data_IF_851894841177
#
_entry.id   IF_851894841177
#
_cell.length_a   1.000
_cell.length_b   1.000
_cell.length_c   1.000
_cell.angle_alpha   90.00
_cell.angle_beta   90.00
_cell.angle_gamma   90.00
#
_symmetry.space_group_name_H-M   'P 1'
#
loop_
_entity.id
_entity.type
_entity.pdbx_description
1 polymer ?
#
# COMPACT_ATOMS: atom_id res chain seq x y z
N UNK A 1 6.44 55.30 37.14
CA UNK A 1 5.18 54.29 36.60
C UNK A 1 5.75 53.83 35.38
N UNK A 2 6.22 52.83 35.27
CA UNK A 2 6.55 52.04 34.52
C UNK A 2 5.36 51.13 33.38
N UNK A 3 5.01 51.71 32.33
CA UNK A 3 3.70 50.88 31.52
C UNK A 3 4.67 49.80 30.55
N UNK A 4 4.27 48.58 30.96
CA UNK A 4 4.30 47.07 30.67
C UNK A 4 3.45 47.33 29.40
N UNK A 5 4.42 47.34 27.86
CA UNK A 5 3.28 47.24 26.73
C UNK A 5 3.58 45.68 26.75
N UNK A 6 2.35 44.82 27.29
CA UNK A 6 1.90 43.69 26.22
C UNK A 6 2.02 43.14 25.20
N UNK A 7 2.72 41.98 24.51
CA UNK A 7 2.69 42.24 22.98
C UNK A 7 2.09 40.88 22.76
N UNK A 8 0.26 41.55 22.86
CA UNK A 8 -0.56 40.10 22.34
C UNK A 8 0.44 39.24 21.31
N UNK A 9 0.95 38.77 21.25
CA UNK A 9 1.53 37.63 19.88
C UNK A 9 0.32 36.97 19.95
N UNK A 10 -0.38 37.29 18.88
CA UNK A 10 -1.25 36.35 17.81
C UNK A 10 -1.31 35.30 18.32
N UNK A 11 -2.44 34.52 19.06
CA UNK A 11 -2.79 33.32 18.80
C UNK A 11 -3.48 32.32 17.50
N UNK A 12 -1.47 32.42 17.08
CA UNK A 12 -1.95 31.66 15.73
C UNK A 12 -2.69 30.25 15.76
N UNK A 13 -3.92 30.48 15.12
CA UNK A 13 -4.28 29.24 15.06
C UNK A 13 -4.09 28.50 13.98
N UNK A 14 -2.93 27.95 14.10
CA UNK A 14 -2.46 26.92 13.34
C UNK A 14 -3.65 25.79 13.33
N UNK A 15 -4.49 26.27 12.13
CA UNK A 15 -5.34 24.88 11.52
C UNK A 15 -4.67 23.64 11.51
N UNK A 16 -4.80 22.55 12.16
CA UNK A 16 -4.43 21.69 11.54
C UNK A 16 -3.46 21.35 10.65
N UNK A 17 -2.35 20.34 10.35
CA UNK A 17 -2.88 20.32 8.70
C UNK A 17 -3.94 19.23 8.31
N UNK A 18 -4.53 18.85 8.87
CA UNK A 18 -5.62 17.48 9.02
C UNK A 18 -6.38 17.52 7.33
N UNK A 19 -7.11 18.99 7.43
CA UNK A 19 -8.17 18.38 6.04
C UNK A 19 -7.49 18.64 4.70
N UNK A 20 -6.35 19.59 4.69
CA UNK A 20 -5.55 19.22 3.07
C UNK A 20 -4.69 18.41 3.30
N UNK A 21 -4.35 18.01 3.87
CA UNK A 21 -3.57 16.74 4.38
C UNK A 21 -4.52 15.38 3.57
N UNK A 22 -5.73 15.45 3.99
CA UNK A 22 -7.30 14.41 4.13
C UNK A 22 -7.19 14.51 2.55
N UNK A 23 -7.64 15.65 2.05
CA UNK A 23 -8.18 15.69 0.97
C UNK A 23 -7.31 15.44 -0.44
N UNK A 24 -5.74 15.53 -0.07
CA UNK A 24 -4.76 15.26 -1.03
C UNK A 24 -4.75 13.67 -0.53
N UNK A 25 -4.88 12.91 0.25
CA UNK A 25 -4.58 11.46 0.56
C UNK A 25 -6.45 10.56 0.25
N UNK A 26 -7.19 11.55 -0.38
CA UNK A 26 -8.60 11.45 -0.94
C UNK A 26 -8.55 11.26 -2.19
N UNK A 27 -7.59 12.06 -2.79
CA UNK A 27 -7.59 12.73 -4.68
C UNK A 27 -6.32 11.33 -4.94
N UNK A 28 -5.36 11.20 -4.11
CA UNK A 28 -4.39 9.54 -4.61
C UNK A 28 -5.60 8.56 -4.50
N UNK A 29 -5.96 8.10 -3.16
CA UNK A 29 -6.98 7.30 -3.67
C UNK A 29 -7.94 7.00 -4.69
N UNK A 30 -8.59 8.07 -4.96
CA UNK A 30 -9.52 8.12 -6.18
C UNK A 30 -8.61 8.00 -7.11
N UNK A 31 -7.82 8.13 -7.26
CA UNK A 31 -6.84 8.39 -8.77
C UNK A 31 -6.45 6.51 -8.75
N UNK A 32 -6.16 6.12 -7.62
CA UNK A 32 -5.64 4.58 -7.64
C UNK A 32 -7.17 3.86 -7.47
N UNK A 33 -8.38 4.10 -7.35
CA UNK A 33 -9.69 3.36 -7.95
C UNK A 33 -9.95 3.44 -9.43
N UNK A 34 -9.57 5.09 -9.73
CA UNK A 34 -9.59 5.32 -11.49
C UNK A 34 -8.64 4.05 -12.03
N UNK A 35 -7.22 4.00 -11.63
CA UNK A 35 -6.41 3.22 -12.64
C UNK A 35 -6.30 4.61 -13.15
N UNK A 36 -6.16 5.66 -12.72
CA UNK A 36 -5.37 6.94 -13.50
C UNK A 36 -3.72 6.65 -12.46
N UNK A 37 -3.25 5.96 -13.16
CA UNK A 37 -1.28 6.37 -13.16
C UNK A 37 -0.90 7.71 -12.96
N UNK A 38 -1.17 8.00 -14.43
CA UNK A 38 -0.61 9.89 -14.78
C UNK A 38 -1.04 10.17 -13.28
N UNK A 39 -2.43 10.19 -13.03
CA UNK A 39 -2.54 11.14 -11.71
C UNK A 39 -2.00 10.89 -10.57
N UNK A 40 -1.96 9.75 -10.16
CA UNK A 40 -1.14 8.80 -9.14
C UNK A 40 0.43 9.36 -9.16
N UNK A 41 0.87 9.11 -10.07
CA UNK A 41 2.29 10.22 -10.26
C UNK A 41 2.53 11.39 -10.09
N UNK A 42 1.50 11.58 -10.39
CA UNK A 42 1.35 13.83 -10.39
C UNK A 42 1.30 14.39 -9.12
N UNK A 43 0.48 13.01 -8.14
CA UNK A 43 0.40 13.91 -6.51
C UNK A 43 1.89 13.13 -5.86
N UNK A 44 2.92 12.71 -6.67
CA UNK A 44 3.69 12.38 -5.45
C UNK A 44 4.69 13.25 -5.72
N UNK A 45 5.55 13.72 -4.56
CA UNK A 45 6.81 14.11 -4.96
C UNK A 45 7.69 13.75 -5.84
N UNK A 46 8.36 14.40 -6.56
CA UNK A 46 9.40 14.30 -7.89
C UNK A 46 9.05 13.17 -8.80
N UNK A 47 9.28 14.50 -10.03
CA UNK A 47 9.00 13.45 -11.49
C UNK A 47 10.15 12.61 -11.81
N UNK A 48 11.74 13.17 -10.87
CA UNK A 48 12.65 12.12 -11.21
C UNK A 48 12.51 10.81 -10.51
N UNK A 49 11.87 10.85 -9.31
CA UNK A 49 10.95 9.79 -9.04
C UNK A 49 10.13 9.23 -8.94
N UNK A 50 9.47 9.30 -10.22
CA UNK A 50 8.27 8.79 -10.49
C UNK A 50 7.88 7.78 -11.45
N UNK A 51 8.70 7.14 -11.62
CA UNK A 51 8.92 5.91 -12.37
C UNK A 51 8.58 4.52 -11.33
N UNK A 52 9.85 4.97 -9.78
CA UNK A 52 9.05 3.90 -8.53
C UNK A 52 7.88 3.92 -8.23
N UNK A 53 6.96 4.90 -8.22
CA UNK A 53 5.29 5.30 -8.05
C UNK A 53 4.65 4.21 -9.10
N UNK A 54 5.17 4.28 -10.18
CA UNK A 54 4.14 3.41 -11.20
C UNK A 54 4.37 2.49 -11.04
N UNK A 55 5.24 1.67 -10.64
CA UNK A 55 5.47 0.32 -10.33
C UNK A 55 5.15 -0.05 -9.24
N UNK A 56 4.60 0.69 -8.06
CA UNK A 56 3.58 0.16 -7.31
C UNK A 56 2.25 -0.12 -7.69
N UNK A 57 1.79 0.13 -8.62
CA UNK A 57 0.42 0.33 -9.74
C UNK A 57 0.72 -1.14 -10.67
N UNK A 58 1.49 -1.51 -10.67
CA UNK A 58 1.78 -2.72 -11.70
C UNK A 58 1.76 -3.77 -10.65
N UNK A 59 1.28 -4.69 -10.49
CA UNK A 59 1.57 -6.39 -9.90
C UNK A 59 2.67 -7.12 -9.86
N UNK A 60 3.51 -7.26 -11.04
CA UNK A 60 4.57 -7.41 -11.84
C UNK A 60 5.76 -7.14 -11.63
N UNK A 61 5.51 -5.23 -11.33
CA UNK A 61 6.88 -4.69 -10.63
C UNK A 61 7.82 -5.74 -9.64
N UNK A 62 7.17 -6.04 -8.72
CA UNK A 62 7.70 -6.70 -7.62
C UNK A 62 8.14 -5.57 -6.53
N UNK A 63 7.67 -4.32 -6.78
CA UNK A 63 7.47 -3.20 -5.95
C UNK A 63 6.88 -3.68 -4.37
N UNK A 64 7.26 -3.46 -3.47
CA UNK A 64 6.57 -3.93 -1.85
C UNK A 64 6.63 -2.28 -1.38
N UNK A 65 5.29 -1.81 -0.70
CA UNK A 65 4.10 -1.71 -0.78
C UNK A 65 3.39 -1.74 -1.82
N UNK A 66 2.34 -2.36 -2.60
CA UNK A 66 2.05 -2.81 -4.20
C UNK A 66 0.28 -2.39 -3.91
N UNK A 67 -0.02 -1.64 -4.52
CA UNK A 67 -1.33 -1.10 -4.70
C UNK A 67 -2.34 -1.49 -6.26
N UNK A 68 -1.81 -2.76 -7.04
CA UNK A 68 -2.67 -3.06 -8.22
C UNK A 68 -3.46 -3.42 -7.73
N UNK A 69 -4.09 -3.99 -6.83
CA UNK A 69 -4.53 -5.18 -6.67
C UNK A 69 -6.29 -3.97 -6.09
N UNK A 70 -5.76 -3.33 -5.98
CA UNK A 70 -7.04 -1.88 -6.16
C UNK A 70 -6.64 -1.22 -7.33
N UNK A 71 -6.03 -0.80 -7.95
CA UNK A 71 -5.56 -0.22 -9.18
C UNK A 71 -7.29 -0.38 -10.35
N UNK A 72 -8.11 0.54 -10.35
CA UNK A 72 -9.04 0.84 -11.12
C UNK A 72 -9.75 -0.66 -10.58
N UNK A 73 -10.54 -0.53 -9.30
CA UNK A 73 -11.30 -1.22 -8.89
C UNK A 73 -11.82 -0.72 -7.83
N UNK A 74 -13.57 -1.16 -7.69
CA UNK A 74 -14.78 -0.36 -6.50
C UNK A 74 -14.09 -0.74 -5.51
N UNK A 75 -13.93 0.04 -4.35
CA UNK A 75 -13.99 0.41 -3.30
C UNK A 75 -14.22 1.71 -2.22
N UNK A 76 -14.70 1.11 -1.65
CA UNK A 76 -14.62 2.88 -0.80
C UNK A 76 -14.41 3.12 0.55
N UNK A 77 -14.27 4.64 0.51
CA UNK A 77 -13.03 4.73 1.68
C UNK A 77 -13.99 5.20 2.48
N UNK A 78 -13.83 4.33 3.71
CA UNK A 78 -14.92 4.43 4.93
C UNK A 78 -14.58 5.43 6.04
N UNK A 79 -13.46 5.94 5.80
CA UNK A 79 -12.52 6.82 6.80
C UNK A 79 -11.20 7.23 6.27
N UNK A 80 -10.89 8.72 6.27
CA UNK A 80 -9.69 9.30 6.67
C UNK A 80 -9.60 9.82 8.12
N UNK A 81 -7.90 9.97 8.60
CA UNK A 81 -7.63 10.16 9.71
C UNK A 81 -6.59 10.64 9.67
N UNK A 82 -6.48 12.03 9.93
CA UNK A 82 -4.82 12.70 9.95
C UNK A 82 -4.30 12.57 11.40
N UNK A 83 -3.43 12.34 11.01
CA UNK A 83 -2.19 12.58 12.59
C UNK A 83 -1.19 13.54 11.97
N UNK A 84 -1.09 14.41 12.76
CA UNK A 84 0.40 15.52 12.94
C UNK A 84 1.12 14.76 13.46
N UNK A 85 2.51 14.72 12.63
CA UNK A 85 4.08 14.17 13.29
C UNK A 85 4.27 14.78 14.60
N UNK A 86 4.60 13.96 15.36
CA UNK A 86 4.88 14.75 16.66
C UNK A 86 6.23 15.66 16.58
N UNK A 87 6.15 17.07 17.17
CA UNK A 87 7.11 18.05 16.76
C UNK A 87 8.32 17.65 17.25
N UNK A 88 8.47 16.50 18.19
CA UNK A 88 9.24 16.19 19.18
C UNK A 88 10.43 15.07 18.54
N UNK A 89 9.90 14.44 17.53
CA UNK A 89 10.81 13.92 16.58
C UNK A 89 12.58 14.35 16.28
N UNK A 90 13.42 14.84 16.90
CA UNK A 90 14.59 15.26 16.23
C UNK A 90 15.10 15.26 15.53
N UNK A 91 15.44 16.19 15.01
CA UNK A 91 15.93 16.44 13.46
C UNK A 91 16.40 15.38 12.78
N UNK A 92 16.94 14.01 13.55
CA UNK A 92 17.48 12.89 12.53
C UNK A 92 16.58 12.32 11.73
N UNK A 93 15.56 12.29 11.57
CA UNK A 93 14.34 11.64 10.87
C UNK A 93 14.29 12.04 9.14
N UNK A 94 14.28 13.18 8.98
CA UNK A 94 14.02 13.72 8.12
C UNK A 94 15.67 14.05 7.09
N UNK A 95 16.48 12.96 5.71
CA UNK A 95 17.34 13.54 5.21
C UNK A 95 17.98 14.32 4.71
N UNK A 96 16.65 15.42 4.26
CA UNK A 96 17.14 16.63 3.71
C UNK A 96 16.30 18.15 4.66
N UNK A 97 16.24 17.76 5.85
CA UNK A 97 15.73 18.46 6.76
C UNK A 97 17.50 19.14 7.16
N UNK A 98 17.79 20.26 6.21
CA UNK A 98 18.99 21.19 6.15
C UNK A 98 18.43 21.85 7.37
N UNK A 99 18.33 21.98 8.55
CA UNK A 99 18.42 23.35 9.50
C UNK A 99 19.08 24.22 8.90
N UNK A 100 18.45 25.00 8.42
CA UNK A 100 18.82 26.41 7.17
C UNK A 100 18.30 27.23 7.87
N UNK A 101 18.89 28.04 9.54
CA UNK A 101 18.29 28.77 10.38
C UNK A 101 17.77 29.89 9.58
N UNK A 102 18.21 30.31 8.31
CA UNK A 102 17.94 31.45 7.78
C UNK A 102 16.75 31.04 6.62
N UNK A 103 16.67 29.63 6.19
CA UNK A 103 15.71 29.13 5.99
C UNK A 103 14.47 28.77 6.54
N UNK A 104 13.29 29.93 6.21
CA UNK A 104 11.47 29.56 6.40
C UNK A 104 11.00 28.96 6.36
N UNK A 105 11.67 27.55 5.66
CA UNK A 105 11.43 26.47 5.54
C UNK A 105 10.88 25.16 5.96
N UNK A 106 10.33 25.47 6.87
CA UNK A 106 9.87 23.70 8.15
C UNK A 106 9.26 23.32 6.95
N UNK A 107 9.77 22.11 6.98
CA UNK A 107 8.56 20.92 5.71
C UNK A 107 7.78 20.54 7.08
N UNK A 108 6.51 20.56 6.66
CA UNK A 108 5.46 20.19 7.26
C UNK A 108 4.72 19.03 7.01
N UNK A 109 4.94 17.78 7.81
CA UNK A 109 4.38 16.29 7.50
C UNK A 109 3.08 16.24 7.82
N UNK A 110 2.41 15.13 7.41
CA UNK A 110 1.40 14.66 7.97
C UNK A 110 1.10 13.13 7.36
N UNK A 111 0.90 11.93 8.28
CA UNK A 111 0.42 10.82 8.00
C UNK A 111 -1.48 10.68 7.94
N UNK A 112 -1.54 10.11 6.85
CA UNK A 112 -3.42 9.78 6.80
C UNK A 112 -3.43 8.40 6.69
N UNK A 113 -3.89 7.87 7.77
CA UNK A 113 -4.42 6.82 8.01
C UNK A 113 -5.43 6.82 6.91
N UNK A 114 -5.99 5.77 6.07
CA UNK A 114 -7.40 5.74 5.26
C UNK A 114 -7.83 4.02 5.40
N UNK A 115 -9.05 3.83 5.33
CA UNK A 115 -9.82 2.35 5.79
C UNK A 115 -10.84 2.23 4.67
N UNK A 116 -10.03 1.21 3.72
CA UNK A 116 -10.51 0.91 2.31
C UNK A 116 -11.57 -0.45 2.56
N UNK A 117 -12.69 -0.14 2.09
CA UNK A 117 -13.63 -1.63 2.09
C UNK A 117 -13.84 -1.92 0.88
N UNK A 118 -13.71 -3.14 0.51
CA UNK A 118 -14.04 -4.02 -1.08
C UNK A 118 -15.26 -4.15 -0.91
N UNK A 119 -15.87 -3.89 -1.95
CA UNK A 119 -17.43 -4.75 -2.01
C UNK A 119 -17.55 -6.05 -2.22
N UNK A 120 -18.75 -6.50 -1.84
CA UNK A 120 -18.93 -8.25 -1.73
C UNK A 120 -19.18 -8.62 -2.82
N UNK A 121 -18.27 -9.86 -3.19
CA UNK A 121 -18.01 -10.79 -4.32
C UNK A 121 -16.76 -9.58 -5.07
N UNK A 122 -16.05 -8.69 -4.83
CA UNK A 122 -14.77 -7.73 -5.72
C UNK A 122 -13.76 -8.16 -4.94
N UNK A 123 -13.71 -8.93 -3.57
CA UNK A 123 -12.77 -8.46 -2.73
C UNK A 123 -11.59 -9.64 -2.90
N UNK A 124 -10.45 -8.61 -3.38
CA UNK A 124 -8.98 -9.79 -3.87
C UNK A 124 -8.24 -11.05 -3.15
N UNK A 125 -8.32 -12.00 -3.55
CA UNK A 125 -7.67 -12.74 -2.68
C UNK A 125 -6.28 -12.84 -2.10
N UNK A 126 -6.11 -13.28 -1.08
CA UNK A 126 -4.76 -13.08 -0.67
C UNK A 126 -4.05 -15.32 -0.71
N UNK A 127 -3.10 -15.02 -1.35
CA UNK A 127 -2.32 -16.00 -1.77
C UNK A 127 -1.42 -16.10 -0.88
N UNK A 128 -1.02 -17.91 -0.55
CA UNK A 128 0.25 -18.36 0.01
C UNK A 128 1.94 -17.54 -0.51
N UNK A 129 2.90 -17.25 -0.37
CA UNK A 129 4.06 -17.16 -0.77
C UNK A 129 4.02 -18.18 -2.47
N UNK A 130 4.39 -19.26 -2.03
CA UNK A 130 4.37 -20.20 -3.16
C UNK A 130 3.62 -20.23 -4.14
N UNK A 131 2.46 -19.59 -3.87
CA UNK A 131 1.62 -19.84 -5.30
C UNK A 131 1.79 -18.06 -5.88
N UNK A 132 1.73 -17.32 -4.95
CA UNK A 132 1.90 -15.65 -5.12
C UNK A 132 3.22 -15.69 -6.41
N UNK A 133 4.51 -16.49 -5.79
CA UNK A 133 5.26 -16.72 -7.16
C UNK A 133 5.48 -17.71 -8.16
N UNK A 134 4.01 -18.52 -8.55
CA UNK A 134 4.05 -19.58 -9.47
C UNK A 134 4.27 -20.76 -8.83
N UNK A 135 4.71 -21.36 -7.89
CA UNK A 135 5.54 -22.64 -7.42
C UNK A 135 4.46 -23.33 -7.33
N UNK A 136 4.43 -24.70 -7.62
CA UNK A 136 3.07 -25.85 -7.38
C UNK A 136 3.40 -25.64 -5.64
N UNK A 137 2.03 -25.88 -5.41
CA UNK A 137 2.21 -26.01 -3.39
C UNK A 137 1.34 -27.66 -3.37
N UNK A 138 1.09 -28.64 -2.92
CA UNK A 138 0.88 -29.26 -1.48
C UNK A 138 -0.10 -29.15 -1.24
N UNK A 139 -1.68 -29.69 -1.49
CA UNK A 139 -2.90 -29.57 -0.88
C UNK A 139 -2.95 -29.83 0.48
N UNK A 140 -2.23 -30.57 1.23
CA UNK A 140 -2.09 -30.32 2.92
C UNK A 140 -1.83 -28.96 3.33
N UNK A 141 -0.32 -28.48 3.06
CA UNK A 141 0.14 -27.14 3.26
C UNK A 141 -0.75 -25.86 2.60
N UNK A 142 -1.33 -26.14 1.59
CA UNK A 142 -2.41 -25.52 1.04
C UNK A 142 -3.68 -24.92 2.24
N UNK A 143 -4.24 -25.98 2.85
CA UNK A 143 -5.66 -25.66 3.71
C UNK A 143 -5.10 -25.38 4.89
N UNK A 144 -3.58 -25.70 5.64
CA UNK A 144 -2.95 -25.19 6.43
C UNK A 144 -2.92 -24.05 6.82
N UNK A 145 -2.52 -23.46 5.68
CA UNK A 145 -2.46 -21.58 4.85
C UNK A 145 -4.02 -21.43 4.81
N UNK A 146 -5.46 -21.91 4.55
CA UNK A 146 -6.60 -21.37 4.25
C UNK A 146 -6.76 -21.03 5.95
N UNK A 147 -6.76 -22.17 6.96
CA UNK A 147 -7.60 -22.52 8.09
C UNK A 147 -6.65 -21.16 8.76
N UNK A 148 -5.47 -21.07 9.01
CA UNK A 148 -4.69 -19.54 9.51
C UNK A 148 -3.44 -19.07 8.67
N UNK A 149 -3.86 -18.08 7.51
CA UNK A 149 -2.96 -17.41 6.63
C UNK A 149 -1.85 -16.60 7.81
N UNK A 150 -1.13 -16.70 7.14
CA UNK A 150 0.46 -16.24 8.31
C UNK A 150 0.07 -14.40 7.72
N UNK A 151 1.47 -13.87 8.57
CA UNK A 151 2.01 -12.56 8.69
C UNK A 151 2.85 -12.63 7.58
N UNK A 152 2.43 -11.95 6.32
CA UNK A 152 3.42 -12.34 5.39
C UNK A 152 4.68 -11.33 5.18
N UNK A 153 5.67 -11.60 5.67
CA UNK A 153 6.30 -10.77 4.23
C UNK A 153 6.18 -10.45 3.15
N UNK A 154 5.85 -9.50 1.72
CA UNK A 154 5.92 -9.11 0.60
C UNK A 154 4.49 -9.13 0.71
N UNK A 155 3.50 -8.82 1.82
CA UNK A 155 2.02 -8.66 1.80
C UNK A 155 1.01 -8.32 0.38
N UNK A 156 1.69 -7.14 -0.20
CA UNK A 156 0.75 -6.98 -1.08
C UNK A 156 1.20 -7.53 -2.34
N UNK A 157 2.51 -7.64 -2.38
CA UNK A 157 3.00 -8.51 -3.45
C UNK A 157 1.88 -10.00 -3.57
N UNK A 158 1.49 -10.52 -2.57
CA UNK A 158 0.62 -11.88 -2.54
C UNK A 158 -0.78 -11.69 -2.39
N UNK A 159 -1.34 -10.55 -2.75
CA UNK A 159 -2.75 -9.87 -2.85
C UNK A 159 -3.78 -9.58 -4.48
N UNK A 160 -4.19 -10.16 -5.08
CA UNK A 160 -4.53 -11.26 -6.41
C UNK A 160 -6.00 -10.54 -6.52
N UNK A 161 -6.39 -9.64 -7.00
CA UNK A 161 -7.32 -9.34 -7.54
C UNK A 161 -8.33 -10.25 -8.70
N UNK A 162 -7.43 -11.47 -8.75
CA UNK A 162 -8.22 -12.89 -9.35
C UNK A 162 -6.89 -13.78 -9.43
N UNK A 163 -7.36 -14.88 -9.39
CA UNK A 163 -6.80 -16.13 -9.38
C UNK A 163 -6.86 -16.43 -10.98
N UNK A 164 -6.94 -15.70 -12.04
CA UNK A 164 -7.37 -16.08 -13.61
C UNK A 164 -5.91 -16.36 -13.68
N UNK A 165 -5.21 -17.01 -14.61
CA UNK A 165 -4.09 -16.64 -15.57
C UNK A 165 -4.05 -15.76 -16.59
N UNK A 166 -2.82 -15.23 -16.70
CA UNK A 166 -2.58 -14.09 -17.62
C UNK A 166 -2.69 -12.99 -17.27
N UNK A 167 -2.52 -12.57 -16.02
CA UNK A 167 -2.83 -11.25 -15.55
C UNK A 167 -1.41 -10.84 -15.37
N UNK A 168 -0.06 -11.49 -14.94
CA UNK A 168 1.46 -10.88 -14.81
C UNK A 168 1.66 -11.52 -15.79
N UNK A 169 2.75 -11.30 -16.63
CA UNK A 169 3.46 -11.54 -17.62
C UNK A 169 4.63 -12.46 -17.24
N UNK A 170 5.03 -13.75 -17.72
CA UNK A 170 6.34 -14.57 -17.55
C UNK A 170 7.24 -13.58 -17.87
N UNK A 171 8.28 -13.35 -16.68
CA UNK A 171 9.14 -12.72 -16.77
C UNK A 171 10.25 -13.30 -18.07
N UNK A 172 10.73 -12.18 -18.45
CA UNK A 172 12.09 -12.51 -19.41
C UNK A 172 12.85 -13.41 -18.63
N UNK A 173 13.08 -14.62 -19.55
CA UNK A 173 13.86 -15.14 -18.32
C UNK A 173 15.27 -14.86 -18.02
N UNK A 174 15.95 -15.19 -16.74
CA UNK A 174 16.72 -14.75 -16.70
C UNK A 174 18.24 -14.33 -17.79
N UNK A 175 18.65 -13.27 -17.53
CA UNK A 175 20.00 -13.06 -18.64
C UNK A 175 20.57 -14.06 -17.93
N UNK A 176 21.54 -14.61 -19.09
CA UNK A 176 23.15 -15.31 -18.94
C UNK A 176 23.67 -15.13 -17.74
N UNK A 177 24.11 -15.78 -16.57
CA UNK A 177 24.60 -15.87 -15.34
C UNK A 177 24.10 -15.14 -14.00
N UNK A 178 22.53 -14.65 -14.33
CA UNK A 178 22.12 -14.03 -12.91
C UNK A 178 20.80 -14.79 -12.66
N UNK A 179 20.43 -15.82 -12.45
CA UNK A 179 19.13 -16.80 -11.99
C UNK A 179 18.97 -16.31 -10.50
N UNK A 180 19.38 -15.39 -9.85
CA UNK A 180 18.81 -14.83 -8.27
C UNK A 180 17.24 -13.81 -8.44
N UNK A 181 17.60 -12.99 -9.94
CA UNK A 181 16.30 -11.90 -9.81
C UNK A 181 15.20 -12.64 -10.13
N UNK A 182 15.20 -14.11 -10.57
CA UNK A 182 13.92 -14.51 -10.86
C UNK A 182 12.90 -14.62 -9.90
N UNK A 183 13.50 -15.10 -8.70
CA UNK A 183 12.90 -15.82 -7.79
C UNK A 183 11.92 -14.71 -6.95
N UNK A 184 12.53 -13.70 -6.92
CA UNK A 184 11.48 -12.44 -5.94
C UNK A 184 10.14 -11.79 -7.01
N UNK A 185 10.08 -11.61 -8.38
CA UNK A 185 8.99 -10.95 -8.86
C UNK A 185 7.94 -12.00 -8.85
N UNK A 186 6.74 -11.51 -8.33
CA UNK A 186 4.93 -11.76 -8.85
C UNK A 186 5.01 -12.65 -9.95
N UNK A 187 4.36 -13.83 -10.20
CA UNK A 187 3.84 -14.26 -10.98
C UNK A 187 2.07 -15.06 -11.06
N UNK A 188 1.49 -15.36 -11.99
CA UNK A 188 0.28 -16.03 -12.20
C UNK A 188 0.34 -17.10 -11.22
N UNK A 189 -0.76 -17.13 -10.37
CA UNK A 189 -1.15 -18.05 -8.87
C UNK A 189 -0.55 -19.29 -9.40
N UNK A 190 0.11 -20.18 -8.66
CA UNK A 190 0.76 -21.42 -9.10
C UNK A 190 -0.86 -22.61 -8.71
N UNK A 191 0.03 -23.57 -8.80
CA UNK A 191 -1.27 -24.72 -8.75
C UNK A 191 -1.09 -25.51 -7.11
N UNK A 192 -2.17 -25.80 -7.01
CA UNK A 192 -2.36 -26.55 -5.63
C UNK A 192 -2.77 -28.26 -5.90
N UNK A 193 -1.62 -28.99 -5.68
CA UNK A 193 -1.60 -30.41 -6.30
C UNK A 193 -2.11 -31.50 -5.25
N UNK A 194 -3.05 -31.98 -4.97
CA UNK A 194 -4.27 -32.81 -4.49
C UNK A 194 -3.48 -34.64 -4.18
N UNK A 195 -3.39 -35.17 -3.13
CA UNK A 195 -3.24 -36.37 -3.38
C UNK A 195 -2.79 -37.40 -4.54
N UNK A 196 -3.99 -37.04 -5.55
CA UNK A 196 -4.01 -37.68 -6.85
C UNK A 196 -3.24 -37.03 -7.76
N UNK A 197 -2.33 -36.77 -7.94
CA UNK A 197 -1.25 -35.89 -8.47
C UNK A 197 -2.55 -35.04 -9.28
N UNK A 198 -3.65 -34.47 -9.11
CA UNK A 198 -4.36 -33.66 -10.11
C UNK A 198 -4.07 -32.04 -9.35
N UNK A 199 -4.24 -31.38 -10.04
CA UNK A 199 -4.42 -29.61 -9.70
C UNK A 199 -5.55 -29.16 -9.59
N UNK A 200 -5.99 -28.19 -8.32
CA UNK A 200 -7.11 -27.62 -8.26
C UNK A 200 -7.55 -26.68 -9.52
N UNK A 201 -8.92 -26.90 -9.58
CA UNK A 201 -9.50 -26.18 -10.91
C UNK A 201 -10.11 -24.55 -10.33
N UNK A 202 -9.25 -23.66 -11.15
CA UNK A 202 -9.71 -22.19 -10.45
C UNK A 202 -10.91 -21.55 -9.81
N UNK A 203 -11.99 -22.53 -9.88
CA UNK A 203 -13.64 -22.26 -9.35
C UNK A 203 -13.37 -23.10 -7.89
N UNK A 204 -12.49 -24.30 -7.63
CA UNK A 204 -12.25 -24.50 -6.52
C UNK A 204 -10.97 -24.21 -5.74
N UNK A 205 -10.12 -23.46 -6.50
CA UNK A 205 -9.29 -22.61 -5.70
C UNK A 205 -10.11 -21.45 -5.43
N UNK A 206 -10.67 -20.56 -6.18
CA UNK A 206 -11.70 -19.18 -5.99
C UNK A 206 -12.32 -19.16 -4.34
N UNK A 207 -12.98 -20.56 -4.38
CA UNK A 207 -13.55 -21.00 -3.46
C UNK A 207 -12.80 -21.22 -1.56
N UNK A 208 -11.30 -21.58 -2.24
CA UNK A 208 -10.95 -22.11 -0.77
C UNK A 208 -10.11 -20.90 -0.23
N UNK A 209 -9.52 -20.03 -1.28
CA UNK A 209 -8.69 -18.98 -0.57
C UNK A 209 -8.70 -18.22 -0.38
N UNK A 210 -8.82 -17.45 0.94
CA UNK A 210 -9.05 -16.36 2.06
C UNK A 210 -9.30 -15.17 1.06
N UNK A 211 -10.10 -14.34 1.10
CA UNK A 211 -10.03 -12.83 1.09
C UNK A 211 -9.96 -11.52 1.91
N UNK A 212 -9.87 -10.79 1.03
CA UNK A 212 -9.51 -9.30 1.32
C UNK A 212 -10.64 -8.07 1.85
N UNK A 213 -11.74 -8.38 2.18
CA UNK A 213 -12.73 -7.37 2.65
C UNK A 213 -12.15 -5.67 2.71
N UNK A 214 -11.00 -5.94 3.66
CA UNK A 214 -10.53 -4.45 4.22
C UNK A 214 -9.28 -4.12 4.29
N UNK A 215 -8.93 -2.65 3.82
CA UNK A 215 -7.27 -2.71 3.66
C UNK A 215 -7.14 -1.37 4.25
N UNK A 216 -6.26 -1.21 5.37
CA UNK A 216 -5.78 -0.04 6.14
C UNK A 216 -4.26 0.28 5.34
N UNK A 217 -4.24 1.45 4.64
CA UNK A 217 -3.31 2.34 4.29
C UNK A 217 -2.79 3.52 4.93
N UNK A 218 -1.98 3.78 5.24
CA UNK A 218 -1.10 5.05 6.29
C UNK A 218 -0.63 5.68 4.88
N UNK A 219 -0.89 6.83 4.59
CA UNK A 219 0.10 7.75 3.16
C UNK A 219 0.54 8.55 3.84
N UNK A 220 1.61 9.15 4.42
CA UNK A 220 2.63 9.98 4.46
C UNK A 220 2.68 11.08 3.33
N UNK A 221 2.76 12.20 3.50
CA UNK A 221 2.60 13.15 2.63
C UNK A 221 3.44 14.37 3.44
N UNK A 222 4.31 15.37 2.57
CA UNK A 222 4.97 16.50 3.36
C UNK A 222 4.71 17.57 2.31
N UNK A 223 5.24 18.75 2.65
CA UNK A 223 4.67 20.41 1.81
C UNK A 223 6.49 20.86 2.75
N UNK A 224 7.31 21.22 1.53
CA UNK A 224 8.31 21.97 1.45
C UNK A 224 8.19 23.64 2.63
N UNK A 225 6.96 24.23 2.25
CA UNK A 225 6.55 24.98 2.96
C UNK A 225 4.79 25.18 3.29
N UNK A 226 4.75 26.32 4.11
CA UNK A 226 3.38 26.10 4.41
C UNK A 226 2.31 26.45 3.04
N UNK A 227 2.90 27.29 2.05
CA UNK A 227 2.36 27.84 0.80
C UNK A 227 2.41 26.81 -0.27
N UNK A 228 3.24 25.67 -0.42
CA UNK A 228 3.18 25.37 -1.10
C UNK A 228 2.35 23.89 -1.46
N UNK A 229 1.50 23.32 -1.98
CA UNK A 229 0.70 22.21 -2.35
C UNK A 229 1.34 20.96 -1.37
N UNK A 230 0.56 19.85 -0.73
CA UNK A 230 1.06 18.93 -0.57
C UNK A 230 1.09 17.91 -1.54
N UNK A 231 2.04 16.90 -1.17
CA UNK A 231 2.16 16.07 -1.99
C UNK A 231 2.81 14.46 -1.10
N UNK A 232 2.44 13.80 -1.87
CA UNK A 232 2.44 12.30 -1.43
C UNK A 232 4.03 11.69 -1.34
N UNK A 233 4.55 11.32 -0.59
CA UNK A 233 6.33 10.75 -0.26
C UNK A 233 5.77 9.18 -0.47
N UNK A 234 5.47 8.66 0.28
CA UNK A 234 4.97 7.33 0.10
C UNK A 234 3.63 6.82 0.94
N UNK A 235 3.86 5.49 0.67
CA UNK A 235 2.20 4.92 1.69
C UNK A 235 2.84 3.38 2.06
N UNK A 236 1.93 2.71 3.06
CA UNK A 236 2.13 1.42 3.11
C UNK A 236 0.96 1.21 3.77
N UNK A 237 0.48 -0.64 2.81
CA UNK A 237 -0.41 -1.15 3.79
C UNK A 237 -0.23 -1.15 5.60
N UNK A 238 -0.74 -0.81 5.92
CA UNK A 238 -0.67 -1.49 7.67
C UNK A 238 -1.14 -2.58 8.18
N UNK A 239 -2.62 -3.29 7.64
CA UNK A 239 -3.03 -4.23 8.01
C UNK A 239 -3.80 -4.46 6.88
N UNK A 240 -4.50 -5.69 6.21
CA UNK A 240 -5.70 -6.37 5.31
C UNK A 240 -6.70 -7.06 6.65
N UNK A 241 -7.83 -6.60 6.66
CA UNK A 241 -8.75 -7.69 6.87
C UNK A 241 -8.81 -8.76 6.05
N UNK A 242 -8.45 -10.36 6.40
CA UNK A 242 -8.63 -11.72 6.18
C UNK A 242 -10.02 -12.39 6.26
N UNK A 243 -10.91 -12.27 5.35
CA UNK A 243 -11.86 -13.43 5.41
C UNK A 243 -11.83 -14.63 4.56
N UNK A 244 -11.54 -15.67 5.80
CA UNK A 244 -11.46 -17.26 5.05
C UNK A 244 -13.01 -18.14 5.92
N UNK A 245 -12.00 -19.34 5.69
CA UNK A 245 -13.09 -20.50 6.31
C UNK A 245 -13.43 -20.20 7.61
N UNK A 246 -12.42 -20.00 8.18
CA UNK A 246 -13.08 -19.63 9.89
C UNK A 246 -13.18 -18.52 10.20
N UNK A 247 -13.45 -17.77 9.26
CA UNK A 247 -14.38 -16.07 9.63
C UNK A 247 -13.11 -15.15 9.15
N UNK A 248 -13.27 -14.16 10.11
CA UNK A 248 -12.34 -12.84 9.47
C UNK A 248 -10.62 -12.40 10.37
N UNK A 249 -10.30 -12.57 10.16
CA UNK A 249 -8.52 -12.18 11.10
C UNK A 249 -8.05 -10.60 10.42
N UNK A 250 -7.15 -10.36 11.39
CA UNK A 250 -7.05 -9.06 11.02
C UNK A 250 -4.93 -9.52 10.54
N UNK A 251 -4.32 -9.00 9.64
CA UNK A 251 -3.14 -9.83 8.96
C UNK A 251 -2.26 -8.18 9.01
N UNK A 252 -1.23 -7.90 9.20
CA UNK A 252 -0.43 -6.89 9.40
C UNK A 252 0.82 -7.40 8.63
N UNK A 253 1.87 -6.15 7.42
CA UNK A 253 2.92 -6.67 7.79
C UNK A 253 4.22 -6.70 8.55
N UNK A 254 5.09 -7.65 8.34
CA UNK A 254 6.07 -7.67 9.51
C UNK A 254 7.14 -6.40 9.15
#
# INVERSE_FOLDING_TARGET
MTVLASAAMADQHVTSPAPEAEAVAGELLAAVRAGDVAKVVALHTDAARARPIADHLALDSGAEPNLAFLAGRGFEIVSLASSGWPRDLGMGGIPWAIACPSCLRVPTAASVTAVLRVPAGAEPFLVPPALAFGARMAFAPFMDYVKQPDVPDHLTLRVRPTLARGLIADPPGPPPGHPSLAIQRPRDTGAVVLPSGAALDPTQLAALVPRVPEVVVTIELARGTRFSSWRVERFRVDRVAVRGVAGTLTVAPR
#
